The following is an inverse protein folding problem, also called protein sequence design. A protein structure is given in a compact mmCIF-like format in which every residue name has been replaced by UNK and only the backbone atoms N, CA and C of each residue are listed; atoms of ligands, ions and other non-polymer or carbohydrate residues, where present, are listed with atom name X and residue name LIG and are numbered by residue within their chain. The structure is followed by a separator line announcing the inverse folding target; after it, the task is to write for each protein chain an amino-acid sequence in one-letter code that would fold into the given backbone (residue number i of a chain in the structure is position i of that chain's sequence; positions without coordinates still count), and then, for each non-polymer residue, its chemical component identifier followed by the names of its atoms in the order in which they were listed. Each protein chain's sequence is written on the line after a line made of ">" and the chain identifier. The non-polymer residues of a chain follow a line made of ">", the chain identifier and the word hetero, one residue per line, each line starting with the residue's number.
data_IF_644448890635
#
_entry.id   IF_644448890635
#
_cell.length_a   1.000
_cell.length_b   1.000
_cell.length_c   1.000
_cell.angle_alpha   90.00
_cell.angle_beta   90.00
_cell.angle_gamma   90.00
#
_symmetry.space_group_name_H-M   'P 1'
#
loop_
_entity.id
_entity.type
_entity.pdbx_description
1 polymer ?
#
# COMPACT_ATOMS: atom_id res chain seq x y z
N UNK A 1 -18.20 7.74 28.30
CA UNK A 1 -18.25 7.49 26.96
C UNK A 1 -19.33 8.26 25.71
N UNK A 2 -19.93 8.81 26.21
CA UNK A 2 -20.50 9.76 25.08
C UNK A 2 -19.89 10.40 24.40
N UNK A 3 -18.60 11.56 24.76
CA UNK A 3 -17.98 12.00 24.26
C UNK A 3 -16.74 11.49 23.11
N UNK A 4 -16.46 10.24 23.69
CA UNK A 4 -15.58 8.94 22.78
C UNK A 4 -16.44 9.12 21.15
N UNK A 5 -17.49 8.86 21.65
CA UNK A 5 -18.83 7.93 20.23
C UNK A 5 -18.51 9.76 19.36
N UNK A 6 -19.19 10.70 19.72
CA UNK A 6 -19.27 11.96 19.05
C UNK A 6 -17.87 11.73 18.66
N UNK A 7 -16.66 12.19 19.04
CA UNK A 7 -15.17 11.88 18.06
C UNK A 7 -14.91 10.68 17.48
N UNK A 8 -15.40 9.56 17.16
CA UNK A 8 -15.51 8.73 16.82
C UNK A 8 -16.11 9.02 15.38
N UNK A 9 -17.28 9.64 15.34
CA UNK A 9 -18.68 9.46 14.13
C UNK A 9 -17.62 10.95 13.57
N UNK A 10 -17.35 11.82 14.54
CA UNK A 10 -17.17 13.22 13.58
C UNK A 10 -15.61 12.99 13.14
N UNK A 11 -15.20 11.86 13.11
CA UNK A 11 -13.29 11.14 12.86
C UNK A 11 -13.54 10.49 11.73
N UNK A 12 -14.60 9.43 11.50
CA UNK A 12 -15.57 9.24 10.54
C UNK A 12 -15.93 9.60 9.32
N UNK A 13 -16.82 10.67 9.57
CA UNK A 13 -17.24 11.36 8.43
C UNK A 13 -15.77 12.31 7.90
N UNK A 14 -14.85 12.86 8.75
CA UNK A 14 -13.63 13.54 8.43
C UNK A 14 -13.04 12.51 7.37
N UNK A 15 -12.71 11.39 7.77
CA UNK A 15 -12.20 10.48 7.07
C UNK A 15 -12.94 10.01 5.63
N UNK A 16 -13.72 9.81 5.92
CA UNK A 16 -14.54 9.42 4.13
C UNK A 16 -14.94 10.35 3.50
N UNK A 17 -14.39 12.11 4.24
CA UNK A 17 -14.58 12.91 3.03
C UNK A 17 -13.06 13.48 2.61
N UNK A 18 -12.31 13.30 3.52
CA UNK A 18 -10.92 13.30 2.72
C UNK A 18 -10.46 12.03 2.07
N UNK A 19 -10.98 11.12 2.28
CA UNK A 19 -10.16 9.81 1.68
C UNK A 19 -11.03 10.09 -0.08
N UNK A 20 -12.41 10.29 0.31
CA UNK A 20 -12.88 10.44 -1.04
C UNK A 20 -12.53 11.59 -2.01
N UNK A 21 -12.27 12.80 -1.39
CA UNK A 21 -11.42 13.55 -2.61
C UNK A 21 -10.36 13.71 -2.79
N UNK A 22 -9.38 12.44 -1.85
CA UNK A 22 -8.20 12.47 -2.59
C UNK A 22 -8.25 11.38 -3.48
N UNK A 23 -8.65 10.41 -3.39
CA UNK A 23 -8.88 9.63 -4.16
C UNK A 23 -9.19 9.81 -5.42
N UNK A 24 -10.75 10.69 -5.87
CA UNK A 24 -11.07 11.32 -6.46
C UNK A 24 -9.52 11.85 -7.62
N UNK A 25 -9.50 12.68 -6.59
CA UNK A 25 -8.45 13.85 -7.37
C UNK A 25 -7.56 12.84 -8.03
N UNK A 26 -6.47 11.88 -7.32
CA UNK A 26 -4.85 11.46 -7.21
C UNK A 26 -5.04 10.20 -7.59
N UNK A 27 -5.95 9.37 -7.02
CA UNK A 27 -5.88 8.05 -7.35
C UNK A 27 -7.13 7.17 -8.12
N UNK A 28 -8.00 7.85 -9.14
CA UNK A 28 -9.17 7.49 -9.92
C UNK A 28 -8.37 6.79 -10.94
N UNK A 29 -8.04 7.76 -11.46
CA UNK A 29 -6.94 7.95 -12.65
C UNK A 29 -6.51 6.29 -13.08
N UNK A 30 -5.74 6.13 -12.03
CA UNK A 30 -4.82 4.79 -11.90
C UNK A 30 -5.38 3.58 -11.67
N UNK A 31 -6.71 3.64 -10.53
CA UNK A 31 -7.41 2.75 -10.39
C UNK A 31 -8.11 2.22 -11.82
N UNK A 32 -8.31 3.43 -12.70
CA UNK A 32 -9.41 2.84 -13.61
C UNK A 32 -8.37 2.32 -14.34
N UNK A 33 -7.34 2.64 -14.62
CA UNK A 33 -6.16 1.88 -15.94
C UNK A 33 -5.81 0.26 -15.41
N UNK A 34 -5.91 0.27 -13.87
CA UNK A 34 -5.53 -1.35 -13.41
C UNK A 34 -6.81 -2.00 -13.87
N UNK A 35 -8.27 -1.29 -13.14
CA UNK A 35 -9.28 -2.46 -13.26
C UNK A 35 -10.35 -2.46 -13.80
N UNK A 36 -10.01 -1.42 -15.56
CA UNK A 36 -10.63 -1.37 -16.66
C UNK A 36 -11.67 -0.61 -16.43
N UNK A 37 -12.30 0.45 -17.68
CA UNK A 37 -13.79 0.89 -17.23
C UNK A 37 -14.59 -0.15 -17.25
N UNK A 38 -15.90 0.04 -16.34
CA UNK A 38 -16.82 -0.72 -16.39
C UNK A 38 -17.37 -1.38 -17.85
N UNK A 39 -17.91 -2.08 -18.29
CA UNK A 39 -18.50 -2.65 -19.78
C UNK A 39 -20.14 -2.07 -20.20
N UNK A 40 -20.76 -1.50 -18.61
CA UNK A 40 -21.49 -1.20 -18.80
C UNK A 40 -22.23 -0.19 -17.68
N UNK A 41 -21.97 1.11 -17.47
CA UNK A 41 -22.62 2.07 -16.36
C UNK A 41 -21.83 2.50 -15.71
N UNK A 42 -22.36 3.48 -14.72
CA UNK A 42 -21.61 4.17 -13.29
C UNK A 42 -20.78 3.42 -12.40
N UNK A 43 -19.37 3.10 -12.24
CA UNK A 43 -18.90 2.24 -11.57
C UNK A 43 -18.90 3.12 -9.78
N UNK A 44 -20.21 2.35 -9.40
CA UNK A 44 -20.27 3.28 -8.32
C UNK A 44 -19.42 2.38 -6.91
N UNK A 45 -19.56 1.09 -7.25
CA UNK A 45 -18.84 0.27 -5.94
C UNK A 45 -17.76 -0.37 -5.79
N UNK A 46 -16.94 0.02 -7.04
CA UNK A 46 -15.76 -0.76 -7.00
C UNK A 46 -15.03 0.63 -5.95
N UNK A 47 -15.21 1.88 -6.32
CA UNK A 47 -14.60 3.37 -6.03
C UNK A 47 -15.09 3.28 -4.79
N UNK A 48 -15.73 2.78 -4.39
CA UNK A 48 -16.51 3.40 -2.63
C UNK A 48 -16.07 2.20 -2.14
N UNK A 49 -15.45 0.72 -2.67
CA UNK A 49 -15.04 -0.40 -1.49
C UNK A 49 -13.77 0.32 -1.30
N UNK A 50 -12.67 1.06 -2.18
CA UNK A 50 -11.49 1.65 -1.57
C UNK A 50 -11.53 2.65 -0.77
N UNK A 51 -12.39 3.68 -0.90
CA UNK A 51 -12.81 4.90 -0.08
C UNK A 51 -12.68 4.27 1.12
N UNK A 52 -13.55 3.12 1.00
CA UNK A 52 -14.01 3.06 2.22
C UNK A 52 -13.06 1.99 3.21
N UNK A 53 -12.19 1.47 2.59
CA UNK A 53 -10.44 1.12 2.99
C UNK A 53 -9.51 2.32 3.51
N UNK A 54 -9.76 2.91 2.49
CA UNK A 54 -8.79 4.25 2.87
C UNK A 54 -9.23 4.85 4.02
N UNK A 55 -10.37 4.87 4.58
CA UNK A 55 -11.12 5.89 5.47
C UNK A 55 -11.29 4.84 6.69
N UNK A 56 -11.04 3.22 6.51
CA UNK A 56 -10.81 2.47 8.03
C UNK A 56 -9.04 3.02 7.97
N UNK A 57 -8.37 3.52 7.03
CA UNK A 57 -6.92 3.46 7.26
C UNK A 57 -6.62 4.69 8.31
N UNK A 58 -7.02 5.88 7.70
CA UNK A 58 -7.16 7.32 8.10
C UNK A 58 -8.25 7.33 9.75
N UNK A 59 -9.12 6.73 9.69
CA UNK A 59 -9.92 6.82 10.42
C UNK A 59 -9.37 6.02 12.17
N UNK A 60 -8.40 4.78 11.83
CA UNK A 60 -7.87 4.08 12.74
C UNK A 60 -6.71 5.59 13.01
N UNK A 61 -5.51 5.75 12.06
CA UNK A 61 -4.95 6.62 12.25
C UNK A 61 -4.94 8.06 13.45
N UNK A 62 -6.15 8.32 12.96
CA UNK A 62 -7.05 9.66 13.51
C UNK A 62 -7.91 9.33 14.97
N UNK A 63 -7.83 8.36 15.57
CA UNK A 63 -8.63 7.65 16.52
C UNK A 63 -7.38 7.37 17.00
N UNK A 64 -5.73 6.80 16.77
CA UNK A 64 -4.94 6.19 17.61
C UNK A 64 -4.59 8.10 18.26
N UNK A 65 -4.13 8.89 17.55
CA UNK A 65 -4.07 10.37 17.66
C UNK A 65 -4.63 10.99 19.15
N UNK A 66 -6.24 10.58 19.17
CA UNK A 66 -7.15 11.07 20.11
C UNK A 66 -7.37 10.65 21.57
N UNK A 67 -7.04 9.12 21.26
CA UNK A 67 -7.11 7.95 22.57
C UNK A 67 -6.33 7.86 23.26
N UNK A 68 -4.48 7.78 22.26
CA UNK A 68 -3.32 7.39 22.66
C UNK A 68 -3.35 5.96 23.04
N UNK A 69 -4.66 5.25 22.24
CA UNK A 69 -4.85 3.83 21.98
C UNK A 69 -4.22 3.27 20.52
N UNK A 70 -3.85 2.49 20.57
CA UNK A 70 -4.50 1.63 19.12
C UNK A 70 -5.38 0.27 19.29
N UNK A 71 -6.38 0.21 18.91
CA UNK A 71 -6.77 -0.83 18.74
C UNK A 71 -6.43 -2.19 18.26
N UNK A 72 -5.89 -3.00 19.03
CA UNK A 72 -5.27 -4.26 17.91
C UNK A 72 -6.43 -4.95 17.04
N UNK A 73 -7.45 -5.00 17.57
CA UNK A 73 -8.75 -5.39 16.31
C UNK A 73 -8.81 -4.42 14.72
N UNK A 74 -8.46 -3.30 14.96
CA UNK A 74 -8.74 -2.61 14.20
C UNK A 74 -7.59 -2.40 13.30
N UNK A 75 -6.16 -2.45 14.25
CA UNK A 75 -4.97 -2.88 13.74
C UNK A 75 -4.88 -4.20 12.44
N UNK A 76 -5.22 -5.12 13.02
CA UNK A 76 -5.17 -6.40 12.43
C UNK A 76 -6.23 -6.32 11.25
N UNK A 77 -7.32 -6.32 10.79
CA UNK A 77 -8.28 -5.84 10.06
C UNK A 77 -7.86 -5.24 9.14
N UNK A 78 -7.17 -3.93 9.61
CA UNK A 78 -6.00 -3.03 8.66
C UNK A 78 -5.07 -3.78 7.86
N UNK A 79 -4.16 -4.33 8.45
CA UNK A 79 -3.12 -5.25 8.22
C UNK A 79 -3.67 -6.27 7.32
N UNK A 80 -5.14 -6.89 7.28
CA UNK A 80 -5.43 -8.13 7.18
C UNK A 80 -5.83 -7.32 5.44
N UNK A 81 -7.06 -6.67 5.50
CA UNK A 81 -7.09 -5.74 4.28
C UNK A 81 -5.76 -5.32 3.26
N UNK A 82 -5.11 -4.63 3.92
CA UNK A 82 -3.76 -4.48 3.19
C UNK A 82 -2.91 -5.29 2.35
N UNK A 83 -2.58 -6.64 3.18
CA UNK A 83 -2.10 -7.82 2.68
C UNK A 83 -3.33 -8.29 1.30
N UNK A 84 -4.44 -8.22 1.80
CA UNK A 84 -5.26 -8.73 0.54
C UNK A 84 -4.76 -7.94 -0.82
N UNK A 85 -4.76 -6.19 -0.77
CA UNK A 85 -4.79 -5.27 -1.71
C UNK A 85 -3.16 -5.62 -2.26
N UNK A 86 -2.06 -5.92 -1.57
CA UNK A 86 -0.73 -6.19 -1.73
C UNK A 86 -0.66 -7.35 -2.39
N UNK A 87 -1.65 -8.18 -2.03
CA UNK A 87 -1.37 -9.93 -3.05
C UNK A 87 -2.02 -9.64 -4.40
N UNK A 88 -3.17 -8.61 -4.73
CA UNK A 88 -3.72 -8.53 -5.80
C UNK A 88 -2.89 -7.30 -6.51
N UNK A 89 -2.10 -6.38 -6.20
CA UNK A 89 -1.38 -5.58 -6.38
C UNK A 89 0.11 -6.39 -6.86
N UNK A 90 0.82 -6.82 -6.44
CA UNK A 90 1.97 -8.31 -6.89
C UNK A 90 0.81 -8.97 -8.11
N UNK A 91 0.13 -9.86 -7.96
CA UNK A 91 0.11 -10.41 -8.78
C UNK A 91 -0.93 -10.39 -9.72
N UNK A 92 -2.05 -9.66 -9.87
CA UNK A 92 -2.72 -9.10 -11.05
C UNK A 92 -2.84 -7.82 -11.89
N UNK A 93 -1.50 -7.17 -11.45
CA UNK A 93 -1.46 -5.67 -11.97
C UNK A 93 -1.18 -5.67 -13.82
N UNK A 94 -0.77 -7.00 -14.04
CA UNK A 94 -0.08 -6.74 -15.55
C UNK A 94 -0.70 -8.09 -15.99
N UNK A 95 -1.78 -8.15 -15.97
CA UNK A 95 -2.45 -9.39 -16.37
C UNK A 95 -2.73 -9.17 -17.86
N UNK A 96 -2.27 -10.24 -18.85
CA UNK A 96 -2.21 -10.08 -20.27
C UNK A 96 -0.91 -9.31 -21.14
N UNK A 97 -0.16 -8.69 -19.90
CA UNK A 97 1.25 -8.15 -20.88
C UNK A 97 2.21 -9.37 -20.42
N UNK A 98 2.77 -9.74 -21.00
CA UNK A 98 4.62 -10.90 -20.99
C UNK A 98 5.81 -10.02 -21.39
N UNK A 99 6.69 -10.19 -20.61
CA UNK A 99 7.85 -9.81 -20.99
C UNK A 99 8.85 -9.87 -19.41
N UNK A 100 9.89 -9.32 -19.77
CA UNK A 100 10.67 -9.61 -19.01
C UNK A 100 12.25 -7.74 -19.26
N UNK A 101 11.78 -6.88 -18.20
CA UNK A 101 12.97 -5.90 -18.16
C UNK A 101 13.80 -6.62 -17.27
N UNK A 102 15.11 -6.19 -17.31
CA UNK A 102 16.17 -6.33 -16.65
C UNK A 102 16.66 -5.06 -16.70
N UNK A 103 16.31 -3.61 -17.74
CA UNK A 103 17.22 -2.67 -17.08
C UNK A 103 16.62 -1.65 -16.79
N UNK A 104 17.51 -1.53 -15.30
CA UNK A 104 17.31 -0.66 -14.22
C UNK A 104 17.75 0.58 -14.43
N UNK A 105 18.40 0.58 -15.33
CA UNK A 105 19.10 2.53 -15.56
C UNK A 105 17.64 3.31 -16.42
N UNK A 106 17.12 2.31 -17.43
CA UNK A 106 16.17 3.23 -18.23
C UNK A 106 14.75 3.26 -17.42
N UNK A 107 14.90 2.11 -16.13
CA UNK A 107 13.11 2.03 -15.20
C UNK A 107 13.71 3.68 -14.60
N UNK A 108 14.71 3.84 -13.81
CA UNK A 108 15.02 5.01 -13.29
C UNK A 108 15.01 6.02 -13.87
N UNK A 109 15.54 6.10 -15.23
CA UNK A 109 15.30 7.16 -15.87
C UNK A 109 13.59 7.81 -16.35
N UNK A 110 13.04 6.92 -16.66
CA UNK A 110 11.68 6.55 -16.70
C UNK A 110 10.69 7.25 -15.96
N UNK A 111 11.23 6.57 -14.61
CA UNK A 111 10.48 7.10 -13.50
C UNK A 111 10.82 8.07 -12.72
N UNK A 112 12.14 8.56 -13.13
CA UNK A 112 12.46 10.13 -12.70
C UNK A 112 12.02 11.49 -13.55
N UNK A 113 12.36 10.96 -15.07
CA UNK A 113 11.72 12.28 -16.16
C UNK A 113 9.97 12.09 -16.75
N UNK A 114 9.72 10.82 -17.07
CA UNK A 114 8.73 10.53 -17.32
C UNK A 114 7.04 10.89 -16.46
N UNK A 115 7.22 9.81 -15.60
CA UNK A 115 6.06 9.28 -14.43
C UNK A 115 6.69 8.56 -13.45
N UNK A 116 6.68 9.73 -12.59
CA UNK A 116 6.96 8.69 -10.78
C UNK A 116 5.96 8.05 -9.93
N UNK A 117 4.53 8.29 -10.36
CA UNK A 117 3.71 7.82 -9.86
C UNK A 117 3.67 6.53 -9.31
N UNK A 118 3.56 5.60 -10.68
CA UNK A 118 3.65 4.21 -10.35
C UNK A 118 4.86 3.97 -9.43
N UNK A 119 6.36 4.04 -9.54
CA UNK A 119 7.26 3.86 -8.94
C UNK A 119 6.93 4.67 -7.26
N UNK A 120 6.50 5.48 -7.45
CA UNK A 120 6.30 6.02 -5.84
C UNK A 120 5.04 5.32 -4.77
N UNK A 121 4.07 5.08 -5.67
CA UNK A 121 2.89 3.84 -5.17
C UNK A 121 3.48 2.12 -4.78
N UNK A 122 4.45 1.94 -5.36
CA UNK A 122 5.75 0.86 -5.29
C UNK A 122 5.90 0.86 -4.27
N UNK A 123 6.27 2.41 -4.04
CA UNK A 123 7.79 2.55 -2.65
C UNK A 123 6.59 2.70 -1.51
N UNK A 124 5.47 2.92 -1.66
CA UNK A 124 4.52 3.71 -0.45
C UNK A 124 3.69 2.59 0.08
N UNK A 125 3.17 1.06 -0.94
CA UNK A 125 2.67 0.40 -0.53
C UNK A 125 3.64 -0.83 0.07
N UNK A 126 4.93 -0.64 0.30
CA UNK A 126 5.86 -1.31 0.61
C UNK A 126 6.81 -0.91 2.28
N UNK A 127 6.15 -0.18 2.14
CA UNK A 127 6.49 0.73 3.85
C UNK A 127 5.44 -0.28 5.11
N UNK A 128 4.66 -0.43 4.98
CA UNK A 128 4.03 -0.90 6.26
C UNK A 128 4.46 -1.97 6.44
N UNK A 129 4.36 -3.30 5.35
CA UNK A 129 5.42 -4.52 5.52
C UNK A 129 6.62 -4.21 6.11
N UNK A 130 7.61 -3.44 5.87
CA UNK A 130 8.86 -2.64 5.63
C UNK A 130 8.64 -3.09 7.72
N UNK A 131 7.80 -1.79 8.26
CA UNK A 131 7.72 -1.87 9.75
C UNK A 131 6.91 -2.60 10.58
N UNK A 132 7.10 -4.11 9.97
CA UNK A 132 6.53 -4.92 10.65
C UNK A 132 8.09 -5.15 11.48
N UNK A 133 9.34 -5.19 10.69
CA UNK A 133 10.48 -5.95 11.05
C UNK A 133 11.43 -4.86 10.92
N UNK A 134 12.46 -5.83 12.00
CA UNK A 134 13.79 -4.79 12.10
C UNK A 134 14.98 -4.71 11.12
N UNK A 135 15.12 -3.65 10.49
CA UNK A 135 16.53 -3.56 10.02
C UNK A 135 17.43 -4.05 10.06
N UNK A 136 17.93 -5.42 9.04
CA UNK A 136 18.63 -6.23 9.15
C UNK A 136 18.95 -6.34 8.21
N UNK A 137 20.43 -6.32 7.88
CA UNK A 137 20.43 -7.22 6.33
C UNK A 137 20.00 -8.39 5.89
N UNK A 138 20.17 -9.54 6.67
CA UNK A 138 19.45 -10.58 6.65
C UNK A 138 17.92 -11.10 6.01
N UNK A 139 17.28 -9.30 6.85
CA UNK A 139 15.44 -9.22 6.65
C UNK A 139 15.17 -8.62 4.95
N UNK A 140 16.22 -8.15 4.99
CA UNK A 140 16.26 -7.36 3.43
C UNK A 140 16.57 -7.95 2.45
N UNK A 141 17.77 -8.88 2.53
CA UNK A 141 18.14 -10.16 1.79
C UNK A 141 16.66 -10.95 1.20
N UNK A 142 16.42 -11.91 2.79
CA UNK A 142 15.00 -12.65 2.52
C UNK A 142 13.60 -11.76 1.68
N UNK A 143 13.82 -10.49 1.96
CA UNK A 143 12.37 -9.45 1.29
C UNK A 143 12.83 -9.48 -0.46
N UNK A 144 13.78 -9.24 -0.79
CA UNK A 144 15.00 -9.71 -1.72
C UNK A 144 14.06 -10.97 -2.76
N UNK A 145 14.50 -11.83 -2.13
CA UNK A 145 14.54 -13.15 -2.35
C UNK A 145 13.13 -13.43 -2.40
N UNK A 146 11.78 -13.08 -1.22
CA UNK A 146 10.59 -13.12 -1.69
C UNK A 146 9.91 -12.34 -3.22
N UNK A 147 10.32 -11.19 -3.03
CA UNK A 147 10.21 -10.68 -4.30
C UNK A 147 10.31 -11.01 -5.52
N UNK A 148 11.27 -11.28 -5.50
CA UNK A 148 12.18 -12.40 -7.03
C UNK A 148 11.46 -13.34 -7.61
N UNK A 149 10.54 -14.23 -5.93
CA UNK A 149 10.09 -15.19 -6.90
C UNK A 149 8.73 -15.06 -7.18
N UNK A 150 8.26 -13.68 -6.36
CA UNK A 150 6.60 -13.48 -6.76
C UNK A 150 6.64 -12.87 -7.93
N UNK A 151 8.44 -12.22 -8.52
CA UNK A 151 7.97 -11.45 -9.93
C UNK A 151 8.48 -12.82 -11.09
N UNK A 152 9.24 -13.77 -10.37
CA UNK A 152 9.53 -15.06 -11.43
C UNK A 152 8.18 -15.74 -11.51
N UNK A 153 6.88 -15.74 -11.01
CA UNK A 153 5.60 -16.35 -10.05
C UNK A 153 4.70 -15.61 -11.30
N UNK A 154 4.99 -14.32 -11.46
CA UNK A 154 4.55 -13.99 -12.45
C UNK A 154 4.62 -13.91 -13.83
N UNK A 155 5.53 -14.28 -14.02
CA UNK A 155 6.28 -14.42 -15.46
C UNK A 155 5.97 -15.80 -15.65
N UNK A 156 6.29 -17.21 -15.00
CA UNK A 156 5.98 -18.02 -15.15
C UNK A 156 4.24 -18.74 -15.29
N UNK A 157 3.17 -17.93 -14.83
CA UNK A 157 1.92 -17.99 -14.61
C UNK A 157 1.27 -17.54 -15.51
N UNK A 158 2.30 -16.59 -16.75
CA UNK A 158 1.98 -15.43 -17.40
C UNK A 158 0.78 -14.64 -16.68
N UNK A 159 1.04 -14.26 -15.48
CA UNK A 159 0.32 -13.45 -14.90
C UNK A 159 0.80 -11.86 -15.41
N UNK A 160 2.06 -11.29 -15.37
CA UNK A 160 2.52 -10.65 -15.88
C UNK A 160 3.68 -10.28 -16.08
N UNK A 161 4.71 -9.00 -16.13
CA UNK A 161 5.71 -8.47 -16.73
C UNK A 161 6.46 -8.90 -15.43
N UNK A 162 7.83 -9.61 -15.68
CA UNK A 162 9.13 -9.76 -14.85
C UNK A 162 9.88 -8.09 -14.43
N UNK A 163 10.09 -7.43 -13.96
CA UNK A 163 10.46 -6.03 -13.99
C UNK A 163 11.71 -6.00 -12.46
N UNK A 164 12.57 -5.93 -12.95
CA UNK A 164 14.14 -5.88 -12.10
C UNK A 164 13.37 -3.77 -11.38
N UNK A 165 12.60 -3.11 -11.73
CA UNK A 165 12.45 -2.17 -11.17
C UNK A 165 11.23 -2.20 -9.94
N UNK A 166 10.35 -2.92 -10.25
CA UNK A 166 9.45 -3.50 -8.79
C UNK A 166 10.29 -3.86 -8.23
N UNK A 167 11.31 -4.88 -8.51
CA UNK A 167 12.07 -5.34 -6.83
C UNK A 167 12.69 -4.26 -6.40
N UNK A 168 13.17 -3.39 -7.36
CA UNK A 168 14.18 -2.77 -6.65
C UNK A 168 13.30 -1.29 -5.62
N UNK A 169 11.59 -1.15 -6.78
CA UNK A 169 11.63 -0.08 -5.81
C UNK A 169 10.52 -0.91 -4.28
N UNK A 170 10.25 -1.57 -4.52
CA UNK A 170 9.92 -3.01 -3.54
C UNK A 170 10.52 -2.28 -2.49
N UNK A 171 11.68 -3.06 -2.83
CA UNK A 171 12.92 -3.11 -1.57
C UNK A 171 13.29 -1.70 -0.75
N UNK A 172 13.48 -0.53 -1.92
CA UNK A 172 12.88 0.98 -1.42
C UNK A 172 12.35 0.77 0.11
N UNK A 173 11.12 0.46 -0.40
CA UNK A 173 9.46 0.57 0.28
C UNK A 173 10.02 -0.19 1.19
N UNK A 174 10.61 -1.40 1.72
CA UNK A 174 10.74 -2.02 2.27
C UNK A 174 12.08 -1.81 3.37
N UNK A 175 12.95 -1.64 2.88
CA UNK A 175 14.11 -0.67 3.95
C UNK A 175 13.53 0.65 4.75
N UNK A 176 12.28 1.67 3.86
CA UNK A 176 12.10 2.50 4.35
C UNK A 176 10.98 2.19 5.69
N UNK A 177 10.32 1.37 5.96
CA UNK A 177 9.41 0.83 6.94
C UNK A 177 10.60 -0.28 7.66
N UNK A 178 11.83 -0.92 7.48
CA UNK A 178 12.28 -1.09 8.59
C UNK A 178 12.89 -0.15 9.23
N UNK A 179 13.25 1.09 8.85
CA UNK A 179 14.38 2.06 9.48
C UNK A 179 13.13 2.33 10.37
N UNK A 180 11.66 3.19 9.86
CA UNK A 180 10.88 3.29 10.69
C UNK A 180 10.35 2.77 11.91
N UNK A 181 10.52 1.30 11.65
CA UNK A 181 10.06 0.16 13.12
C UNK A 181 11.56 0.68 13.78
N UNK A 182 12.68 0.72 13.74
CA UNK A 182 13.73 1.01 14.35
C UNK A 182 14.16 2.45 14.68
N UNK A 183 13.10 3.67 14.54
CA UNK A 183 13.34 5.07 14.67
C UNK A 183 12.39 5.27 16.02
N UNK A 184 12.69 6.25 16.73
CA UNK A 184 11.96 6.63 17.81
C UNK A 184 10.24 6.53 17.84
N UNK A 185 10.20 7.50 16.76
CA UNK A 185 8.51 6.88 16.23
C UNK A 185 8.28 5.54 16.34
N UNK A 186 8.12 4.37 15.75
CA UNK A 186 8.43 2.99 15.63
C UNK A 186 8.32 2.74 16.87
N UNK A 187 9.37 2.73 17.93
CA UNK A 187 9.50 2.08 19.34
C UNK A 187 8.30 2.86 20.02
N UNK A 188 7.65 4.33 19.83
CA UNK A 188 6.70 4.54 20.55
C UNK A 188 5.20 4.24 20.31
N UNK A 189 5.03 4.06 18.36
CA UNK A 189 3.96 3.23 17.98
C UNK A 189 3.75 2.30 19.24
N UNK A 190 4.90 1.01 18.73
CA UNK A 190 4.67 -0.17 19.45
C UNK A 190 4.29 0.08 20.45
N UNK A 191 4.52 0.78 21.62
CA UNK A 191 4.14 0.64 22.90
C UNK A 191 2.29 1.47 22.96
N UNK A 192 2.24 1.85 22.34
CA UNK A 192 0.44 2.55 21.93
C UNK A 192 -0.41 1.58 21.74
N UNK A 193 0.21 0.32 21.34
CA UNK A 193 -0.32 -0.89 20.78
C UNK A 193 -1.10 -1.60 22.01
N UNK A 194 -2.17 -2.12 22.26
CA UNK A 194 -3.04 -2.39 23.35
C UNK A 194 -3.66 -3.56 22.67
#
# INVERSE_FOLDING_TARGET
>A
MKKIYILDFLNLAISFLICRWFFMEYLYFQFISIFSFPTGGSDFWRPLFIILILTLFLFTFLRSSYTHRLDTRLIRISYFLYCLILVYSLLFKNLGIQGVNFNLVEFIKDSLLIDSTISLLNIVIFIPIGGLFKFNFKTVMRFIFFITIIETSQYVFHLGFFDIGDIFTNTIGFIIGSNIHDSRLGKKIIHYIK
#
